data_IF_510573982752
#
_entry.id   IF_510573982752
#
_cell.length_a   1.000
_cell.length_b   1.000
_cell.length_c   1.000
_cell.angle_alpha   90.00
_cell.angle_beta   90.00
_cell.angle_gamma   90.00
#
_symmetry.space_group_name_H-M   'P 1'
#
loop_
_entity.id
_entity.type
_entity.pdbx_description
1 polymer ?
#
# COMPACT_ATOMS: atom_id res chain seq x y z
N UNK A 1 -18.82 -17.71 14.56
CA UNK A 1 -17.18 -17.84 14.33
C UNK A 1 -17.75 -16.10 13.36
N UNK A 2 -17.25 -15.27 13.51
CA UNK A 2 -17.04 -13.89 13.07
C UNK A 2 -15.79 -14.58 11.68
N UNK A 3 -15.97 -14.58 10.89
CA UNK A 3 -15.06 -14.82 9.80
C UNK A 3 -14.47 -13.09 9.50
N UNK A 4 -12.95 -12.45 10.70
CA UNK A 4 -12.11 -11.50 10.26
C UNK A 4 -12.33 -11.09 9.00
N UNK A 5 -13.01 -10.73 8.29
CA UNK A 5 -12.50 -10.85 6.08
C UNK A 5 -11.45 -9.81 6.41
N UNK A 6 -10.02 -10.08 6.57
CA UNK A 6 -9.21 -9.20 6.52
C UNK A 6 -8.98 -9.02 5.10
N UNK A 7 -9.14 -7.76 4.41
CA UNK A 7 -8.96 -7.10 3.20
C UNK A 7 -7.14 -6.91 3.27
N UNK A 8 -6.64 -6.93 2.04
CA UNK A 8 -5.64 -6.75 2.27
C UNK A 8 -4.96 -6.34 0.57
N UNK A 9 -4.23 -5.33 0.30
CA UNK A 9 -4.16 -4.39 -0.90
C UNK A 9 -3.50 -5.37 -2.06
N UNK A 10 -4.26 -5.80 -3.20
CA UNK A 10 -3.53 -6.73 -3.98
C UNK A 10 -2.72 -6.09 -4.99
N UNK A 11 -1.96 -5.02 -4.61
CA UNK A 11 -1.23 -4.16 -5.52
C UNK A 11 0.53 -4.20 -4.64
N UNK A 12 0.51 -4.37 -2.98
CA UNK A 12 1.49 -4.19 -2.15
C UNK A 12 1.14 -5.37 -1.55
N UNK A 13 0.02 -5.98 -1.17
CA UNK A 13 0.09 -6.92 -0.33
C UNK A 13 -0.33 -6.93 1.09
N UNK A 14 -0.08 -5.26 1.49
CA UNK A 14 -0.30 -5.21 3.00
C UNK A 14 -2.09 -4.96 3.59
N UNK A 15 -2.19 -5.80 5.03
CA UNK A 15 -3.73 -6.01 5.35
C UNK A 15 -3.84 -4.48 5.98
N UNK A 16 -4.86 -4.61 6.18
CA UNK A 16 -6.15 -3.12 6.88
C UNK A 16 -5.55 -2.84 7.97
N UNK A 17 -4.82 -3.52 8.76
CA UNK A 17 -4.46 -2.99 9.77
C UNK A 17 -3.06 -2.79 9.44
N UNK A 18 -2.34 -2.48 8.76
CA UNK A 18 -0.68 -2.24 8.16
C UNK A 18 -1.07 -0.53 6.96
N UNK A 19 -2.39 -0.26 6.95
CA UNK A 19 -2.43 0.83 5.74
C UNK A 19 -3.36 1.85 6.37
N UNK A 20 -3.72 2.57 6.00
CA UNK A 20 -4.67 3.75 6.83
C UNK A 20 -6.13 3.55 6.17
N UNK A 21 -6.21 3.09 5.00
CA UNK A 21 -7.62 2.91 4.26
C UNK A 21 -7.09 1.99 3.41
N UNK A 22 -8.68 0.97 2.91
CA UNK A 22 -8.63 -0.38 1.64
C UNK A 22 -9.67 0.56 1.13
N UNK A 23 -10.09 0.26 -0.11
CA UNK A 23 -10.57 0.37 -1.10
C UNK A 23 -11.41 -0.83 -2.04
N UNK A 24 -12.17 -1.34 -1.59
CA UNK A 24 -12.64 -2.62 -1.91
C UNK A 24 -13.48 -2.22 -3.29
N UNK A 25 -12.91 -2.96 -4.68
CA UNK A 25 -13.78 -3.47 -5.45
C UNK A 25 -14.51 -4.81 -6.20
N UNK A 26 -14.89 -4.58 -7.20
CA UNK A 26 -15.64 -5.86 -7.78
C UNK A 26 -14.60 -6.96 -7.80
N UNK A 27 -14.44 -8.26 -7.77
CA UNK A 27 -13.56 -9.30 -8.22
C UNK A 27 -12.78 -9.46 -7.04
N UNK A 28 -12.48 -9.13 -5.64
CA UNK A 28 -11.65 -9.09 -5.25
C UNK A 28 -10.02 -8.06 -5.42
N UNK A 29 -10.93 -6.89 -5.76
CA UNK A 29 -9.78 -6.36 -6.39
C UNK A 29 -10.06 -4.83 -5.08
N UNK A 30 -8.76 -5.27 -4.34
CA UNK A 30 -9.06 -4.08 -2.96
C UNK A 30 -7.20 -3.08 -3.01
N UNK A 31 -7.56 -1.83 -2.95
CA UNK A 31 -6.29 -1.07 -3.40
C UNK A 31 -6.27 -0.23 -2.06
N UNK A 32 -5.26 0.03 -1.55
CA UNK A 32 -4.83 0.98 -0.09
C UNK A 32 -4.39 2.50 -0.52
N UNK A 33 -4.86 3.39 0.27
CA UNK A 33 -4.24 4.82 0.27
C UNK A 33 -3.00 5.16 -0.44
N UNK A 34 -1.66 4.64 0.24
CA UNK A 34 -0.66 4.12 -0.59
C UNK A 34 0.08 4.29 -2.00
N UNK A 35 -1.04 2.83 -2.25
CA UNK A 35 -1.15 2.59 -3.49
C UNK A 35 -1.62 3.38 -4.92
N UNK A 36 -2.91 3.91 -4.41
CA UNK A 36 -3.82 4.76 -5.10
C UNK A 36 -2.79 5.73 -5.28
N UNK A 37 -1.72 6.60 -3.91
CA UNK A 37 -0.96 8.14 -3.75
C UNK A 37 -0.27 7.38 -5.21
N UNK A 38 0.49 6.05 -5.09
CA UNK A 38 1.66 6.00 -6.49
C UNK A 38 0.95 6.00 -7.52
N UNK A 39 0.18 5.18 -7.88
CA UNK A 39 -0.75 5.45 -9.12
C UNK A 39 -0.71 7.06 -9.49
N UNK A 40 -1.78 7.75 -9.00
CA UNK A 40 -1.32 9.30 -9.35
C UNK A 40 -0.25 9.68 -9.56
N UNK A 41 0.53 9.55 -8.58
CA UNK A 41 1.92 10.07 -9.08
C UNK A 41 2.63 9.96 -10.33
N UNK A 42 1.99 8.33 -10.41
CA UNK A 42 2.74 8.06 -11.67
C UNK A 42 2.07 8.11 -13.00
N UNK A 43 0.63 7.92 -12.62
CA UNK A 43 -0.04 8.36 -14.21
C UNK A 43 -0.45 9.46 -14.41
N UNK A 44 -0.76 10.18 -13.52
CA UNK A 44 -1.87 11.82 -13.29
C UNK A 44 -0.24 12.84 -13.58
N UNK A 45 0.58 12.70 -12.51
CA UNK A 45 1.20 13.89 -12.12
C UNK A 45 2.71 13.79 -13.54
N UNK A 46 2.78 13.84 -14.10
CA UNK A 46 3.53 13.37 -15.40
C UNK A 46 4.22 14.52 -15.06
N UNK A 47 5.31 13.89 -14.63
CA UNK A 47 6.85 14.92 -14.31
C UNK A 47 7.76 14.36 -13.16
N UNK A 48 8.43 13.96 -13.74
CA UNK A 48 9.21 13.03 -12.98
C UNK A 48 10.26 13.53 -11.68
N UNK A 49 9.06 13.76 -10.73
CA UNK A 49 10.11 14.09 -9.10
C UNK A 49 9.61 12.33 -8.56
N UNK A 50 10.47 12.27 -8.14
CA UNK A 50 10.99 11.27 -6.87
C UNK A 50 10.24 11.07 -5.75
N UNK A 51 9.02 10.83 -5.37
CA UNK A 51 8.66 10.81 -4.07
C UNK A 51 8.73 9.21 -3.65
N UNK A 52 9.98 9.17 -2.79
CA UNK A 52 10.03 8.51 -1.38
C UNK A 52 11.52 7.62 -1.79
N UNK A 53 12.43 8.39 -2.18
CA UNK A 53 13.83 7.61 -1.36
C UNK A 53 14.39 7.71 0.09
N UNK A 54 13.02 8.06 0.77
CA UNK A 54 13.30 8.41 2.28
C UNK A 54 12.35 8.13 2.86
N UNK A 55 12.29 6.58 2.95
CA UNK A 55 11.69 6.30 4.28
C UNK A 55 12.85 4.91 4.63
N UNK A 56 13.95 6.02 4.75
CA UNK A 56 15.03 4.91 6.00
C UNK A 56 14.02 5.18 7.44
N UNK A 57 13.49 4.01 7.72
CA UNK A 57 13.15 3.75 8.76
C UNK A 57 14.01 2.36 9.40
N UNK A 58 15.51 2.49 10.06
CA UNK A 58 16.31 1.47 10.27
C UNK A 58 15.01 0.42 10.76
N UNK A 59 15.27 -0.83 9.60
CA UNK A 59 15.31 -2.23 10.33
C UNK A 59 16.74 -2.38 10.55
N UNK A 60 18.12 -2.11 11.65
CA UNK A 60 18.77 -2.89 12.04
C UNK A 60 18.18 -4.34 12.31
N UNK A 61 17.91 -5.05 11.32
CA UNK A 61 17.30 -6.29 12.50
C UNK A 61 18.86 -7.17 11.67
N UNK A 62 20.24 -7.11 12.29
CA UNK A 62 20.94 -8.03 12.51
C UNK A 62 20.38 -9.16 13.23
N UNK A 63 19.80 -10.25 12.90
CA UNK A 63 20.48 -11.42 13.31
C UNK A 63 21.39 -12.41 12.41
N UNK A 64 22.15 -12.56 12.54
CA UNK A 64 23.51 -14.10 12.34
C UNK A 64 22.34 -15.09 12.10
#
# INVERSE_FOLDING_TARGET
>A
MIANNKHWCNFCGKSQDEVNAIVSGMNNSDICDSCVLRCVGTLILKDGNKLNESANITDSASHQ
#
